data_IF_170939717702
#
_entry.id   IF_170939717702
#
_cell.length_a   1.000
_cell.length_b   1.000
_cell.length_c   1.000
_cell.angle_alpha   90.00
_cell.angle_beta   90.00
_cell.angle_gamma   90.00
#
_symmetry.space_group_name_H-M   'P 1'
#
loop_
_entity.id
_entity.type
_entity.pdbx_description
1 polymer ?
#
# COMPACT_ATOMS: atom_id res chain seq x y z
N UNK A 1 -18.46 -19.93 -19.26
CA UNK A 1 -18.47 -18.88 -17.76
C UNK A 1 -17.51 -18.72 -16.78
N UNK A 2 -17.23 -20.46 -16.37
CA UNK A 2 -16.09 -20.53 -15.57
C UNK A 2 -14.87 -19.95 -16.12
N UNK A 3 -14.32 -20.21 -17.15
CA UNK A 3 -13.26 -19.92 -16.93
C UNK A 3 -12.68 -18.38 -17.04
N UNK A 4 -13.77 -17.51 -17.22
CA UNK A 4 -13.88 -16.23 -17.57
C UNK A 4 -14.04 -15.65 -15.84
N UNK A 5 -14.71 -16.03 -15.03
CA UNK A 5 -14.76 -16.22 -13.59
C UNK A 5 -13.20 -16.31 -13.33
N UNK A 6 -12.51 -17.15 -13.32
CA UNK A 6 -11.21 -17.89 -13.27
C UNK A 6 -10.07 -16.74 -13.51
N UNK A 7 -10.36 -16.41 -14.82
CA UNK A 7 -9.53 -15.15 -15.04
C UNK A 7 -9.42 -14.00 -14.52
N UNK A 8 -10.62 -13.84 -13.75
CA UNK A 8 -11.10 -12.78 -13.11
C UNK A 8 -10.63 -12.94 -11.46
N UNK A 9 -10.82 -13.70 -11.20
CA UNK A 9 -10.25 -14.34 -9.95
C UNK A 9 -8.12 -14.30 -9.86
N UNK A 10 -7.41 -15.42 -10.54
CA UNK A 10 -6.84 -15.22 -10.43
C UNK A 10 -5.68 -13.82 -11.28
N UNK A 11 -5.89 -13.56 -11.91
CA UNK A 11 -5.42 -12.22 -12.63
C UNK A 11 -5.85 -10.90 -12.27
N UNK A 12 -7.35 -10.57 -12.29
CA UNK A 12 -7.68 -8.92 -12.67
C UNK A 12 -7.93 -8.56 -10.69
N UNK A 13 -8.49 -9.51 -9.56
CA UNK A 13 -8.24 -9.23 -8.10
C UNK A 13 -6.73 -9.24 -8.07
N UNK A 14 -5.67 -10.01 -7.85
CA UNK A 14 -4.36 -9.46 -7.72
C UNK A 14 -4.40 -8.39 -8.02
N UNK A 15 -3.92 -7.89 -9.44
CA UNK A 15 -3.84 -7.02 -9.83
C UNK A 15 -4.46 -5.55 -9.31
N UNK A 16 -5.78 -5.88 -9.18
CA UNK A 16 -6.65 -5.00 -8.46
C UNK A 16 -6.01 -4.62 -6.99
N UNK A 17 -6.03 -5.82 -6.04
CA UNK A 17 -5.07 -5.13 -4.79
C UNK A 17 -4.22 -5.10 -4.71
N UNK A 18 -3.49 -4.83 -5.39
CA UNK A 18 -1.77 -4.64 -5.77
C UNK A 18 -2.02 -3.02 -5.99
N UNK A 19 -2.63 -2.70 -7.03
CA UNK A 19 -2.94 -1.64 -7.67
C UNK A 19 -3.73 -0.59 -6.22
N UNK A 20 -4.23 -1.20 -5.63
CA UNK A 20 -5.14 -0.58 -4.29
C UNK A 20 -3.63 -0.18 -3.16
N UNK A 21 -3.02 -1.65 -3.46
CA UNK A 21 -2.28 -1.12 -2.30
C UNK A 21 -1.08 0.36 -2.19
N UNK A 22 -0.87 -0.04 -3.86
CA UNK A 22 0.19 1.16 -4.15
C UNK A 22 -0.40 2.63 -4.43
N UNK A 23 -1.87 2.75 -4.41
CA UNK A 23 -2.52 3.73 -4.57
C UNK A 23 -2.61 4.05 -3.02
N UNK A 24 -2.63 3.00 -2.32
CA UNK A 24 -2.91 3.69 -0.71
C UNK A 24 -1.52 4.48 -0.40
N UNK A 25 -0.43 4.03 -0.92
CA UNK A 25 0.70 4.41 -0.21
C UNK A 25 0.90 6.09 -1.54
N UNK A 26 0.83 5.98 -2.37
CA UNK A 26 0.27 7.75 -2.91
C UNK A 26 -0.30 8.58 -2.29
N UNK A 27 -1.45 8.29 -2.06
CA UNK A 27 -2.75 8.91 -1.27
C UNK A 27 -2.24 9.20 -0.08
N UNK A 28 -1.36 8.16 1.07
CA UNK A 28 -0.87 8.71 2.25
C UNK A 28 0.34 9.67 1.76
N UNK A 29 1.05 9.69 0.77
CA UNK A 29 1.83 10.11 0.56
C UNK A 29 2.08 11.86 0.45
N UNK A 30 0.84 11.85 -0.70
CA UNK A 30 0.22 13.00 -1.03
C UNK A 30 -0.38 13.80 -0.09
N UNK A 31 -0.95 13.35 1.01
CA UNK A 31 -2.04 14.07 2.32
C UNK A 31 -0.52 14.49 3.01
N UNK A 32 0.53 13.59 3.20
CA UNK A 32 1.73 14.00 4.03
C UNK A 32 2.94 14.92 3.92
N UNK A 33 3.09 14.92 2.46
CA UNK A 33 3.98 15.87 1.92
C UNK A 33 3.18 15.79 0.07
N UNK A 34 2.65 16.96 0.48
CA UNK A 34 2.22 17.48 -0.83
C UNK A 34 2.89 17.83 -1.94
N UNK A 35 3.92 18.70 -1.45
CA UNK A 35 4.59 19.38 -2.34
C UNK A 35 6.05 18.95 -3.01
N UNK A 36 6.46 17.38 -2.34
CA UNK A 36 7.73 16.87 -2.77
C UNK A 36 7.28 16.00 -3.73
N UNK A 37 6.60 15.12 -4.12
CA UNK A 37 6.11 14.27 -5.24
C UNK A 37 6.41 14.57 -7.14
N UNK A 38 7.95 13.98 -6.82
CA UNK A 38 8.43 14.76 -8.60
C UNK A 38 8.23 13.90 -9.37
N UNK A 39 8.08 12.31 -9.31
CA UNK A 39 7.74 11.42 -10.46
C UNK A 39 6.99 9.98 -9.70
N UNK A 40 6.04 9.67 -10.19
CA UNK A 40 5.38 8.08 -9.96
C UNK A 40 5.89 7.39 -11.25
N UNK A 41 7.04 6.40 -10.93
CA UNK A 41 7.19 5.63 -12.43
C UNK A 41 6.47 4.33 -11.59
N UNK A 42 5.75 3.43 -12.36
CA UNK A 42 5.43 2.42 -12.18
C UNK A 42 6.48 1.06 -13.24
N UNK A 43 7.11 0.54 -11.95
CA UNK A 43 7.99 -0.38 -12.64
C UNK A 43 7.12 -1.86 -12.48
N UNK A 44 6.95 -3.16 -12.58
CA UNK A 44 5.69 -3.96 -13.18
C UNK A 44 5.20 -3.65 -11.89
N UNK A 45 3.86 -3.39 -11.27
CA UNK A 45 3.46 -4.31 -10.01
C UNK A 45 4.17 -3.28 -8.74
N UNK A 46 4.44 -2.10 -9.12
CA UNK A 46 5.39 -1.84 -7.64
C UNK A 46 4.95 0.09 -7.95
N UNK A 47 5.15 1.09 -7.68
CA UNK A 47 4.33 2.28 -7.29
C UNK A 47 6.00 2.79 -6.93
N UNK A 48 7.18 3.84 -7.57
CA UNK A 48 8.20 4.25 -6.98
C UNK A 48 7.70 5.98 -6.63
N UNK A 49 7.58 6.17 -5.85
CA UNK A 49 7.58 7.90 -5.07
C UNK A 49 9.41 8.45 -5.61
N UNK A 50 9.56 9.10 -5.87
CA UNK A 50 10.49 10.03 -6.42
C UNK A 50 10.48 11.35 -5.35
N UNK A 51 10.81 11.73 -4.61
CA UNK A 51 10.88 13.16 -3.97
C UNK A 51 11.70 14.36 -3.87
N UNK A 52 11.17 15.48 -4.38
CA UNK A 52 12.07 16.52 -4.54
C UNK A 52 13.12 16.77 -3.35
N UNK A 53 12.28 16.29 -1.97
CA UNK A 53 13.04 16.38 -0.73
C UNK A 53 12.16 15.52 -0.12
N UNK A 54 13.72 14.73 0.77
CA UNK A 54 13.22 13.83 1.17
C UNK A 54 12.48 14.33 2.32
N UNK A 55 11.06 13.34 2.74
CA UNK A 55 10.29 13.72 3.97
C UNK A 55 11.01 13.27 4.96
N UNK A 56 10.56 13.67 6.49
CA UNK A 56 10.55 13.34 8.00
C UNK A 56 11.16 11.86 7.66
N UNK A 57 11.67 11.19 8.63
CA UNK A 57 11.33 9.56 8.94
C UNK A 57 10.48 9.14 9.11
N UNK A 58 9.81 9.96 10.46
CA UNK A 58 8.31 9.46 10.16
C UNK A 58 7.32 9.26 9.57
N UNK A 59 7.59 10.36 8.66
CA UNK A 59 6.30 10.61 6.96
C UNK A 59 6.56 9.26 6.36
N UNK A 60 7.95 9.17 6.18
CA UNK A 60 8.37 7.59 5.56
C UNK A 60 7.99 6.63 5.82
N UNK A 61 7.76 5.99 6.82
CA UNK A 61 7.37 5.22 8.09
C UNK A 61 6.01 4.97 7.74
N UNK A 62 5.55 6.23 7.83
CA UNK A 62 3.59 6.28 7.72
C UNK A 62 3.68 5.64 6.24
N UNK A 63 3.99 6.47 5.20
CA UNK A 63 3.61 5.80 3.63
C UNK A 63 3.81 5.30 3.63
N UNK A 64 5.12 3.92 3.96
CA UNK A 64 5.44 2.69 4.22
C UNK A 64 4.30 1.29 4.66
N UNK A 65 4.29 1.86 6.17
CA UNK A 65 3.01 1.61 6.59
C UNK A 65 1.95 1.63 6.28
N UNK A 66 1.38 2.55 5.08
CA UNK A 66 -0.15 3.00 5.10
C UNK A 66 -1.02 1.92 4.57
N UNK A 67 -0.77 1.11 3.47
CA UNK A 67 -1.63 -0.24 2.94
C UNK A 67 -1.76 -0.44 4.61
N UNK A 68 -1.55 -1.32 5.64
CA UNK A 68 -1.69 -2.19 6.25
C UNK A 68 -2.16 -1.40 7.73
N UNK A 69 -2.42 -0.30 7.84
CA UNK A 69 -3.23 0.68 8.79
C UNK A 69 -4.13 0.69 8.01
N UNK A 70 -4.39 1.38 6.39
CA UNK A 70 -5.82 1.77 5.95
C UNK A 70 -6.22 0.16 5.85
N UNK A 71 -5.70 -1.44 5.83
CA UNK A 71 -6.41 -2.32 5.82
C UNK A 71 -6.55 -2.52 7.35
N UNK A 72 -5.97 -2.68 8.01
CA UNK A 72 -6.73 -2.66 9.42
C UNK A 72 -7.65 -2.27 9.99
N UNK A 73 -7.89 -0.96 9.88
CA UNK A 73 -9.07 0.21 9.87
C UNK A 73 -10.16 -0.40 9.30
N UNK A 74 -10.20 -0.91 8.32
CA UNK A 74 -11.35 -1.35 7.36
C UNK A 74 -11.57 -2.53 7.41
N UNK A 75 -11.09 -3.25 8.18
CA UNK A 75 -11.40 -5.05 8.41
C UNK A 75 -12.34 -4.48 10.17
N UNK A 76 -11.18 -3.91 10.76
CA UNK A 76 -11.90 -2.82 11.92
C UNK A 76 -13.35 -2.80 11.87
N UNK A 77 -13.66 -2.11 10.93
CA UNK A 77 -15.30 -1.19 10.52
C UNK A 77 -16.12 -2.70 9.58
N UNK A 78 -15.22 -3.19 8.60
CA UNK A 78 -16.30 -4.03 8.63
C UNK A 78 -16.78 -5.49 9.28
N UNK A 79 -16.03 -5.57 10.89
CA UNK A 79 -16.30 -6.71 11.77
C UNK A 79 -16.94 -5.80 12.26
N UNK A 80 -17.29 -4.78 12.83
CA UNK A 80 -18.52 -3.62 13.79
C UNK A 80 -19.31 -3.70 13.06
N UNK A 81 -19.45 -3.01 11.58
CA UNK A 81 -20.79 -3.18 11.35
C UNK A 81 -21.84 -4.62 10.77
N UNK A 82 -20.94 -5.26 11.32
CA UNK A 82 -21.43 -6.65 10.24
C UNK A 82 -21.18 -6.94 9.05
N UNK A 83 -21.04 -6.37 8.03
CA UNK A 83 -20.56 -6.61 7.21
C UNK A 83 -19.67 -7.95 6.76
N UNK A 84 -18.80 -8.60 7.60
CA UNK A 84 -18.00 -9.59 7.61
C UNK A 84 -18.71 -10.65 7.75
N UNK A 85 -19.98 -10.84 8.92
CA UNK A 85 -20.60 -11.54 8.89
C UNK A 85 -21.68 -11.73 7.77
N UNK A 86 -21.75 -11.55 7.00
CA UNK A 86 -22.45 -11.05 5.96
C UNK A 86 -21.94 -11.79 4.33
N UNK A 87 -20.49 -11.40 4.65
CA UNK A 87 -19.46 -12.15 3.52
C UNK A 87 -19.17 -13.70 3.65
N UNK A 88 -19.24 -13.77 5.16
CA UNK A 88 -19.17 -15.67 5.79
C UNK A 88 -19.92 -16.75 5.35
N UNK A 89 -21.38 -15.82 5.12
CA UNK A 89 -22.57 -16.69 4.49
C UNK A 89 -22.49 -16.50 3.52
N UNK A 90 -21.94 -15.34 2.58
CA UNK A 90 -22.30 -15.67 1.14
C UNK A 90 -22.00 -16.97 0.50
N UNK A 91 -22.90 -16.86 -0.80
CA UNK A 91 -22.86 -17.76 -1.85
C UNK A 91 -21.75 -17.15 -2.62
N UNK A 92 -20.69 -17.81 -3.14
CA UNK A 92 -19.83 -19.09 -3.41
C UNK A 92 -19.98 -19.38 -1.85
N UNK A 93 -19.75 -20.53 -0.81
CA UNK A 93 -19.08 -20.51 0.62
C UNK A 93 -17.54 -20.38 0.66
N UNK A 94 -17.23 -20.32 -0.35
CA UNK A 94 -15.29 -20.27 -0.72
C UNK A 94 -15.08 -18.75 -0.64
N UNK A 95 -15.86 -17.72 -0.72
CA UNK A 95 -16.02 -16.40 -1.15
C UNK A 95 -15.15 -15.56 0.04
N UNK A 96 -15.13 -15.83 0.99
CA UNK A 96 -14.55 -15.50 2.14
C UNK A 96 -12.99 -15.83 2.95
N UNK A 97 -12.64 -16.80 1.73
CA UNK A 97 -11.40 -17.29 1.75
C UNK A 97 -10.53 -16.87 0.52
N UNK A 98 -11.63 -16.26 -0.44
CA UNK A 98 -10.70 -15.36 -1.54
C UNK A 98 -10.79 -14.17 -0.79
N UNK A 99 -11.97 -13.72 -0.16
CA UNK A 99 -11.56 -12.21 0.54
C UNK A 99 -10.39 -12.09 1.23
N UNK A 100 -10.36 -12.72 2.17
CA UNK A 100 -8.99 -12.87 2.98
C UNK A 100 -7.60 -12.90 2.39
N UNK A 101 -7.41 -13.76 1.39
CA UNK A 101 -6.32 -14.31 0.27
C UNK A 101 -5.98 -12.39 -0.34
N UNK A 102 -7.22 -12.28 -0.90
CA UNK A 102 -6.83 -10.56 -1.44
C UNK A 102 -6.59 -9.26 -0.22
N UNK A 103 -7.30 -9.85 0.77
CA UNK A 103 -6.60 -9.02 1.66
C UNK A 103 -5.67 -8.90 2.13
N UNK A 104 -4.97 -10.38 2.11
CA UNK A 104 -3.38 -10.30 2.73
C UNK A 104 -2.66 -9.76 1.58
N UNK A 105 -3.03 -9.87 -0.04
CA UNK A 105 -2.40 -9.26 -1.10
C UNK A 105 -2.09 -7.91 -0.71
N UNK A 106 -2.93 -6.92 -0.06
CA UNK A 106 -3.74 -5.65 0.09
C UNK A 106 -2.70 -5.20 1.31
N UNK A 107 -2.67 -5.94 2.01
CA UNK A 107 -1.84 -4.93 3.68
C UNK A 107 -0.65 -5.55 4.04
N UNK A 108 -0.13 -7.04 3.46
CA UNK A 108 1.33 -6.89 3.75
C UNK A 108 2.35 -6.22 2.96
N UNK A 109 2.70 -5.39 3.79
CA UNK A 109 4.21 -4.38 3.01
C UNK A 109 5.23 -5.32 2.60
N UNK A 110 5.73 -5.01 1.35
CA UNK A 110 6.52 -5.50 0.69
C UNK A 110 8.01 -5.65 1.62
N UNK A 111 9.46 -5.85 1.16
CA UNK A 111 10.41 -6.22 1.68
C UNK A 111 10.68 -4.70 1.54
N UNK A 112 10.52 -3.92 0.77
CA UNK A 112 11.09 -2.67 0.43
C UNK A 112 10.58 -1.62 1.30
N UNK A 113 8.93 -1.37 2.10
CA UNK A 113 8.27 -0.88 3.07
C UNK A 113 8.80 -1.34 4.06
N UNK A 114 8.72 -2.63 4.41
CA UNK A 114 9.58 -2.98 5.82
C UNK A 114 11.16 -2.35 5.81
N UNK A 115 11.78 -2.49 4.58
CA UNK A 115 13.18 -1.79 4.88
C UNK A 115 12.98 -0.54 5.00
N UNK A 116 11.62 0.65 4.87
CA UNK A 116 11.88 1.87 4.41
C UNK A 116 11.50 2.28 6.05
N UNK A 117 10.58 1.72 6.52
CA UNK A 117 9.75 1.56 7.94
C UNK A 117 11.06 1.50 8.97
N UNK A 118 11.65 0.36 8.77
CA UNK A 118 12.51 0.58 10.07
C UNK A 118 14.09 1.05 9.44
N UNK A 119 14.72 1.65 8.65
CA UNK A 119 15.43 2.03 8.12
C UNK A 119 15.56 3.21 6.98
N UNK A 120 15.05 4.33 7.12
CA UNK A 120 14.76 5.42 6.00
C UNK A 120 16.22 5.54 5.97
N UNK A 121 16.36 5.63 4.75
CA UNK A 121 18.24 5.74 4.11
C UNK A 121 17.79 7.31 4.33
N UNK A 122 19.31 8.03 5.37
CA UNK A 122 19.49 9.59 5.02
C UNK A 122 20.46 9.87 3.91
N UNK A 123 20.67 9.94 2.95
CA UNK A 123 21.52 11.10 2.34
C UNK A 123 20.84 11.65 1.85
N UNK A 124 20.50 13.14 1.72
CA UNK A 124 21.43 14.04 2.26
C UNK A 124 21.05 15.39 2.92
N UNK A 125 20.61 15.33 4.16
CA UNK A 125 20.70 17.03 4.80
C UNK A 125 21.54 17.74 5.90
N UNK A 126 22.93 16.96 5.37
CA UNK A 126 24.21 17.42 6.07
C UNK A 126 25.15 17.57 5.01
N UNK A 127 25.51 17.06 3.89
CA UNK A 127 26.73 17.48 2.99
C UNK A 127 26.19 18.51 1.55
N UNK A 128 25.25 19.06 2.10
CA UNK A 128 25.39 20.60 1.10
C UNK A 128 26.09 21.61 1.21
N UNK A 129 27.62 21.43 1.19
CA UNK A 129 28.98 22.12 1.21
C UNK A 129 28.39 23.33 1.43
N UNK A 130 28.94 23.80 3.40
CA UNK A 130 29.21 24.83 3.90
C UNK A 130 30.86 25.45 3.10
N UNK A 131 31.32 25.77 2.15
CA UNK A 131 32.33 25.85 1.82
C UNK A 131 32.68 27.41 2.36
N UNK A 132 33.73 27.09 3.52
CA UNK A 132 34.28 28.43 4.04
C UNK A 132 35.16 28.83 2.83
N UNK A 133 34.93 30.42 2.57
CA UNK A 133 35.32 31.43 1.89
C UNK A 133 36.11 32.05 2.40
#
# INVERSE_FOLDING_TARGET
>A
MAGVQAIFLVICFPVLAIGLHELTHLAVARIACPLSIEQTSWVPFRLRLDFERLPAKATLRMIALAPLFVGGVAAAIAIQTGIWQQIKIADPYYLHHLMIAYWFLYIIPSPADIRLAIWPSVEDTQHVQVNPQ
#
